data_IF_680553820777
#
_entry.id   IF_680553820777
#
_cell.length_a   1.000
_cell.length_b   1.000
_cell.length_c   1.000
_cell.angle_alpha   90.00
_cell.angle_beta   90.00
_cell.angle_gamma   90.00
#
_symmetry.space_group_name_H-M   'P 1'
#
loop_
_entity.id
_entity.type
_entity.pdbx_description
1 polymer ?
#
# COMPACT_ATOMS: atom_id res chain seq x y z
N UNK A 1 47.65 52.73 -9.77
CA UNK A 1 46.13 52.20 -8.34
C UNK A 1 44.89 52.50 -9.30
N UNK A 2 44.61 51.48 -10.33
CA UNK A 2 43.73 51.49 -11.77
C UNK A 2 41.92 51.00 -11.02
N UNK A 3 40.91 51.64 -11.14
CA UNK A 3 39.86 51.47 -10.67
C UNK A 3 39.32 50.65 -11.87
N UNK A 4 38.91 49.45 -11.57
CA UNK A 4 37.77 48.99 -12.60
C UNK A 4 36.47 48.73 -11.99
N UNK A 5 35.69 49.68 -13.45
CA UNK A 5 34.59 49.83 -13.26
C UNK A 5 34.03 48.68 -13.84
N UNK A 6 32.91 48.13 -13.47
CA UNK A 6 32.32 47.30 -13.33
C UNK A 6 31.10 47.67 -14.04
N UNK A 7 30.60 47.25 -15.67
CA UNK A 7 29.02 47.54 -16.45
C UNK A 7 27.97 46.27 -16.18
N UNK A 8 26.76 46.89 -15.69
CA UNK A 8 25.83 46.11 -15.63
C UNK A 8 25.19 45.16 -17.04
N UNK A 9 25.30 44.17 -17.32
CA UNK A 9 24.85 43.77 -18.36
C UNK A 9 22.99 43.64 -18.51
N UNK A 10 23.19 43.96 -19.69
CA UNK A 10 21.20 43.84 -19.69
C UNK A 10 20.45 42.50 -19.64
N UNK A 11 19.44 42.79 -18.78
CA UNK A 11 18.45 41.48 -18.92
C UNK A 11 17.78 41.33 -20.11
N UNK A 12 18.29 39.68 -20.12
CA UNK A 12 17.22 39.04 -21.39
C UNK A 12 16.45 39.05 -20.70
N UNK A 13 14.92 39.39 -21.31
CA UNK A 13 13.94 39.06 -21.28
C UNK A 13 13.29 38.01 -22.34
N UNK A 14 13.44 36.73 -22.15
CA UNK A 14 13.34 35.50 -22.97
C UNK A 14 11.69 35.81 -22.51
N UNK A 15 10.34 35.95 -23.57
CA UNK A 15 9.39 35.52 -23.79
C UNK A 15 9.38 34.24 -24.07
N UNK A 16 9.16 32.97 -23.23
CA UNK A 16 8.24 31.76 -23.94
C UNK A 16 6.76 31.63 -23.82
N UNK A 17 5.87 32.26 -24.79
CA UNK A 17 4.94 31.72 -25.06
C UNK A 17 4.68 30.25 -25.22
N UNK A 18 4.10 29.52 -24.28
CA UNK A 18 3.23 27.94 -25.07
C UNK A 18 2.61 27.29 -24.30
N UNK A 19 1.42 28.00 -24.15
CA UNK A 19 0.04 27.79 -23.62
C UNK A 19 -0.08 25.96 -24.35
N UNK A 20 0.06 25.03 -23.40
CA UNK A 20 0.06 23.51 -23.90
C UNK A 20 -1.52 23.46 -22.64
N UNK A 21 -2.62 23.75 -23.27
CA UNK A 21 -4.12 23.04 -22.90
C UNK A 21 -4.06 21.90 -23.09
N UNK A 22 -4.00 21.12 -22.08
CA UNK A 22 -3.93 19.54 -21.65
C UNK A 22 -5.79 19.47 -21.54
N UNK A 23 -6.78 19.52 -22.57
CA UNK A 23 -7.98 18.99 -22.33
C UNK A 23 -8.26 17.45 -22.83
N UNK A 24 -8.58 16.78 -22.60
CA UNK A 24 -8.82 15.19 -23.18
C UNK A 24 -8.87 14.54 -21.79
N UNK A 25 -9.98 14.31 -21.74
CA UNK A 25 -10.69 13.01 -21.09
C UNK A 25 -11.48 13.30 -19.52
N UNK A 26 -12.44 14.05 -20.04
CA UNK A 26 -13.57 14.00 -19.17
C UNK A 26 -14.67 14.11 -20.18
N UNK A 27 -14.92 12.81 -20.48
CA UNK A 27 -16.38 12.49 -21.49
C UNK A 27 -17.18 12.04 -20.63
N UNK A 28 -18.06 12.97 -19.85
CA UNK A 28 -19.70 12.78 -19.79
C UNK A 28 -20.16 11.54 -20.92
N UNK A 29 -20.70 10.85 -20.32
CA UNK A 29 -21.80 9.29 -21.09
C UNK A 29 -23.64 10.13 -20.68
N UNK A 30 -23.31 11.20 -21.14
CA UNK A 30 -25.23 11.67 -21.60
C UNK A 30 -26.00 11.00 -21.78
N UNK A 31 -26.58 10.25 -21.29
CA UNK A 31 -27.78 9.76 -22.12
C UNK A 31 -28.52 10.44 -22.83
N UNK A 32 -28.56 9.98 -23.92
CA UNK A 32 -29.79 11.01 -25.31
C UNK A 32 -31.14 9.52 -25.59
N UNK A 33 -31.98 10.33 -24.68
CA UNK A 33 -32.98 9.61 -25.33
C UNK A 33 -33.25 9.71 -26.32
N UNK A 34 -33.56 8.87 -27.39
CA UNK A 34 -34.58 9.15 -28.96
C UNK A 34 -35.66 8.62 -28.40
N UNK A 35 -36.44 9.77 -28.64
CA UNK A 35 -37.87 9.96 -28.95
C UNK A 35 -38.29 9.92 -30.01
N UNK A 36 -39.18 9.25 -30.84
CA UNK A 36 -39.63 9.52 -32.00
C UNK A 36 -39.84 9.13 -33.65
N UNK A 37 -40.99 9.02 -33.99
CA UNK A 37 -42.26 8.84 -33.59
C UNK A 37 -42.93 7.14 -34.33
N UNK A 38 -43.80 6.29 -33.36
CA UNK A 38 -44.68 5.48 -33.64
C UNK A 38 -45.64 6.04 -35.36
N UNK A 39 -46.18 5.51 -36.10
CA UNK A 39 -47.36 4.94 -36.90
C UNK A 39 -47.45 4.20 -38.04
N UNK A 40 -48.10 2.71 -37.83
CA UNK A 40 -48.61 2.09 -38.36
C UNK A 40 -47.93 1.36 -39.92
N UNK A 41 -48.32 0.20 -40.68
CA UNK A 41 -49.28 -1.19 -40.27
C UNK A 41 -48.88 -2.25 -39.95
N UNK A 42 -49.86 -3.54 -39.95
CA UNK A 42 -49.86 -4.71 -39.41
C UNK A 42 -49.29 -5.49 -41.01
N UNK A 43 -48.50 -6.17 -41.40
CA UNK A 43 -48.89 -7.40 -41.63
C UNK A 43 -48.03 -8.38 -41.50
N UNK A 44 -48.69 -9.50 -41.46
CA UNK A 44 -48.28 -11.15 -42.27
C UNK A 44 -47.66 -11.73 -41.07
N UNK A 45 -47.94 -12.31 -39.88
CA UNK A 45 -47.89 -13.45 -39.19
C UNK A 45 -47.58 -14.55 -40.10
N UNK A 46 -46.21 -15.02 -40.74
CA UNK A 46 -45.90 -16.35 -41.04
C UNK A 46 -45.60 -16.82 -40.04
N UNK A 47 -46.41 -17.95 -39.96
CA UNK A 47 -44.93 -19.45 -38.95
C UNK A 47 -44.41 -20.04 -39.54
N UNK A 48 -42.73 -19.47 -39.48
CA UNK A 48 -41.67 -19.96 -40.00
C UNK A 48 -41.37 -20.94 -38.52
N UNK A 49 -41.73 -22.29 -38.55
CA UNK A 49 -41.70 -23.33 -37.60
C UNK A 49 -40.18 -23.31 -37.88
N UNK A 50 -39.37 -22.63 -37.48
CA UNK A 50 -37.46 -22.69 -37.56
C UNK A 50 -37.25 -24.14 -36.84
N UNK A 51 -37.11 -25.07 -37.06
CA UNK A 51 -36.73 -26.33 -35.99
C UNK A 51 -35.26 -25.76 -35.05
N UNK A 52 -35.46 -25.93 -34.00
CA UNK A 52 -35.19 -25.79 -32.51
C UNK A 52 -33.88 -26.45 -32.61
N UNK A 53 -32.40 -25.60 -32.86
CA UNK A 53 -31.26 -26.44 -32.79
C UNK A 53 -30.69 -26.55 -31.47
N UNK A 54 -31.67 -27.26 -30.67
CA UNK A 54 -31.80 -27.57 -29.08
C UNK A 54 -30.60 -29.24 -29.46
N UNK A 55 -30.71 -29.80 -30.52
CA UNK A 55 -29.75 -31.18 -30.63
C UNK A 55 -28.47 -30.68 -30.26
N UNK A 56 -28.34 -31.05 -29.47
CA UNK A 56 -25.84 -30.99 -29.15
C UNK A 56 -25.58 -32.19 -30.39
N UNK A 57 -24.79 -30.87 -31.44
CA UNK A 57 -24.18 -31.44 -32.37
C UNK A 57 -23.00 -32.83 -32.01
N UNK A 58 -23.31 -33.49 -32.60
CA UNK A 58 -22.30 -34.89 -32.32
C UNK A 58 -21.26 -34.22 -32.18
N UNK A 59 -20.19 -34.56 -31.37
CA UNK A 59 -18.61 -34.09 -31.48
C UNK A 59 -17.67 -34.48 -32.72
N UNK A 60 -17.46 -33.61 -33.63
CA UNK A 60 -16.82 -33.57 -34.76
C UNK A 60 -15.62 -34.46 -33.90
N UNK A 61 -15.36 -36.01 -34.13
CA UNK A 61 -14.32 -36.77 -34.24
C UNK A 61 -13.15 -36.53 -34.65
N UNK A 62 -12.37 -35.64 -33.83
CA UNK A 62 -11.23 -34.70 -33.79
C UNK A 62 -10.40 -35.66 -33.63
N UNK A 63 -9.24 -36.01 -34.53
CA UNK A 63 -8.73 -37.04 -35.00
C UNK A 63 -7.36 -37.54 -33.26
N UNK A 64 -7.63 -36.24 -32.25
CA UNK A 64 -6.21 -36.48 -31.09
C UNK A 64 -7.31 -36.83 -29.96
N UNK A 65 -7.45 -38.21 -29.89
CA UNK A 65 -7.89 -38.61 -28.39
C UNK A 65 -6.65 -38.36 -27.67
N UNK A 66 -6.75 -37.37 -26.57
CA UNK A 66 -6.21 -37.77 -25.12
C UNK A 66 -6.16 -38.50 -24.26
N UNK A 67 -5.78 -38.43 -22.93
CA UNK A 67 -5.71 -39.77 -21.86
C UNK A 67 -7.23 -39.87 -21.75
N UNK A 68 -7.71 -40.91 -20.81
CA UNK A 68 -8.84 -40.80 -20.10
C UNK A 68 -10.47 -40.35 -21.26
N UNK A 69 -10.22 -40.48 -22.32
CA UNK A 69 -11.23 -40.01 -23.14
C UNK A 69 -11.47 -38.95 -23.25
N UNK A 70 -10.69 -38.05 -22.90
CA UNK A 70 -10.77 -36.09 -23.62
C UNK A 70 -10.23 -36.23 -25.10
N UNK A 71 -10.56 -35.30 -26.00
CA UNK A 71 -9.98 -34.70 -26.42
C UNK A 71 -9.15 -33.42 -26.70
N UNK A 72 -8.44 -32.89 -27.35
CA UNK A 72 -7.93 -31.44 -27.19
C UNK A 72 -8.94 -30.37 -27.28
N UNK A 73 -10.34 -30.38 -28.11
CA UNK A 73 -11.41 -29.49 -27.98
C UNK A 73 -12.48 -29.47 -26.58
N UNK A 74 -12.27 -30.44 -25.94
CA UNK A 74 -12.69 -30.18 -24.56
C UNK A 74 -11.76 -30.12 -24.02
N UNK A 75 -10.58 -30.31 -23.60
CA UNK A 75 -9.34 -29.33 -23.20
C UNK A 75 -9.68 -27.81 -23.19
N UNK A 76 -9.42 -27.50 -24.47
CA UNK A 76 -10.15 -26.10 -24.39
C UNK A 76 -10.84 -25.57 -24.14
N UNK A 77 -11.87 -26.20 -24.22
CA UNK A 77 -13.61 -25.55 -23.50
C UNK A 77 -13.32 -25.88 -22.08
N UNK A 78 -12.45 -26.48 -21.63
CA UNK A 78 -12.63 -26.45 -19.95
C UNK A 78 -11.42 -25.31 -19.52
N UNK A 79 -10.57 -25.06 -20.30
CA UNK A 79 -9.55 -23.83 -19.98
C UNK A 79 -10.21 -22.84 -19.92
N UNK A 80 -10.94 -22.56 -21.46
CA UNK A 80 -11.93 -21.38 -21.22
C UNK A 80 -12.80 -21.19 -20.35
N UNK A 81 -13.74 -22.44 -19.79
CA UNK A 81 -14.52 -22.64 -18.82
C UNK A 81 -13.93 -21.81 -17.64
N UNK A 82 -12.63 -22.24 -17.15
CA UNK A 82 -11.46 -21.94 -16.03
C UNK A 82 -11.25 -20.38 -16.12
N UNK A 83 -11.20 -19.80 -16.97
CA UNK A 83 -10.75 -18.63 -16.88
C UNK A 83 -12.33 -17.34 -16.74
N UNK A 84 -13.14 -17.71 -16.77
CA UNK A 84 -14.17 -17.02 -16.70
C UNK A 84 -14.35 -16.64 -15.48
N UNK A 85 -13.53 -17.54 -14.37
CA UNK A 85 -14.01 -16.71 -12.90
C UNK A 85 -12.66 -15.94 -12.79
N UNK A 86 -13.22 -14.60 -12.45
CA UNK A 86 -12.39 -13.27 -12.32
C UNK A 86 -11.28 -13.37 -11.40
N UNK A 87 -9.60 -13.38 -11.54
CA UNK A 87 -9.24 -13.62 -10.64
C UNK A 87 -7.89 -12.02 -11.45
N UNK A 88 -8.41 -11.55 -10.43
CA UNK A 88 -7.31 -10.03 -10.04
C UNK A 88 -7.96 -9.34 -11.74
N UNK A 89 -7.25 -7.84 -12.21
CA UNK A 89 -7.12 -7.36 -13.25
C UNK A 89 -6.21 -7.32 -14.06
N UNK A 90 -5.44 -8.01 -13.48
CA UNK A 90 -3.44 -7.75 -14.12
C UNK A 90 -2.96 -8.93 -14.67
N UNK A 91 -3.45 -10.09 -14.84
CA UNK A 91 -3.15 -10.87 -15.57
C UNK A 91 -3.78 -10.88 -16.75
N UNK A 92 -2.70 -10.94 -18.08
CA UNK A 92 -3.46 -10.98 -19.28
C UNK A 92 -4.60 -12.09 -19.83
N UNK A 93 -5.73 -12.23 -20.46
CA UNK A 93 -6.31 -12.81 -21.20
C UNK A 93 -5.62 -14.27 -21.44
N UNK A 94 -4.96 -14.08 -22.09
CA UNK A 94 -4.07 -15.13 -23.16
C UNK A 94 -3.25 -16.11 -22.24
N UNK A 95 -2.26 -15.73 -21.06
CA UNK A 95 -1.85 -15.99 -20.33
C UNK A 95 -2.56 -16.98 -19.22
N UNK A 96 -3.75 -16.26 -18.60
CA UNK A 96 -4.84 -16.94 -17.69
C UNK A 96 -5.24 -18.70 -18.53
N UNK A 97 -5.58 -18.76 -19.87
CA UNK A 97 -6.11 -19.35 -20.68
C UNK A 97 -5.09 -20.41 -20.77
N UNK A 98 -3.25 -20.11 -21.46
CA UNK A 98 -2.06 -20.48 -21.50
C UNK A 98 -1.90 -21.39 -20.25
N UNK A 99 -1.99 -20.80 -18.85
CA UNK A 99 -2.02 -21.30 -17.56
C UNK A 99 -3.32 -22.31 -17.22
N UNK A 100 -3.97 -22.34 -17.16
CA UNK A 100 -5.03 -23.16 -17.44
C UNK A 100 -5.06 -23.96 -17.95
N UNK A 101 -5.04 -23.98 -19.22
CA UNK A 101 -4.60 -25.46 -20.13
C UNK A 101 -3.38 -26.21 -20.04
N UNK A 102 -2.20 -25.89 -19.78
CA UNK A 102 -1.27 -26.74 -19.43
C UNK A 102 -1.06 -27.06 -17.62
N UNK A 103 -2.09 -26.26 -17.04
CA UNK A 103 -2.49 -27.26 -15.20
C UNK A 103 -3.67 -28.45 -15.70
N UNK A 104 -4.08 -27.95 -16.46
CA UNK A 104 -5.00 -29.08 -17.00
C UNK A 104 -4.62 -30.24 -17.68
N UNK A 105 -3.95 -29.85 -18.39
CA UNK A 105 -3.37 -31.12 -19.37
C UNK A 105 -2.68 -32.06 -18.28
N UNK A 106 -1.57 -31.21 -17.51
CA UNK A 106 -0.49 -31.72 -16.66
C UNK A 106 -1.58 -32.85 -15.59
N UNK A 107 -2.69 -32.03 -14.81
CA UNK A 107 -3.78 -32.87 -14.16
C UNK A 107 -3.99 -34.05 -14.62
N UNK A 108 -4.69 -34.49 -16.04
CA UNK A 108 -5.11 -35.50 -16.69
C UNK A 108 -3.78 -36.41 -17.09
N UNK A 109 -2.74 -35.92 -17.14
CA UNK A 109 -1.68 -36.88 -17.25
C UNK A 109 -0.86 -37.90 -15.92
N UNK A 110 -1.44 -36.99 -14.96
CA UNK A 110 -1.02 -37.17 -13.66
C UNK A 110 -1.80 -38.26 -13.11
N UNK A 111 -3.03 -38.33 -13.55
CA UNK A 111 -4.59 -38.90 -12.59
C UNK A 111 -4.57 -40.27 -12.91
N UNK A 112 -4.55 -41.10 -12.10
CA UNK A 112 -4.67 -42.90 -12.11
C UNK A 112 -6.10 -42.98 -12.77
N UNK A 113 -7.09 -42.36 -12.60
CA UNK A 113 -8.25 -42.43 -13.16
C UNK A 113 -8.65 -41.25 -13.77
N UNK A 114 -9.40 -41.38 -14.54
CA UNK A 114 -10.49 -40.28 -15.54
C UNK A 114 -11.11 -39.23 -14.49
N UNK A 115 -10.52 -38.29 -14.41
CA UNK A 115 -10.54 -36.67 -13.41
C UNK A 115 -12.43 -36.55 -14.08
N UNK A 116 -12.80 -36.24 -13.05
CA UNK A 116 -14.26 -35.44 -13.02
C UNK A 116 -13.75 -33.68 -14.15
N UNK A 117 -14.82 -33.52 -15.14
CA UNK A 117 -14.36 -31.99 -15.75
C UNK A 117 -14.30 -31.00 -15.00
N UNK A 118 -15.31 -31.55 -13.14
CA UNK A 118 -15.17 -29.73 -12.84
C UNK A 118 -13.74 -30.11 -11.77
N UNK A 119 -13.15 -31.35 -11.64
CA UNK A 119 -12.12 -31.22 -11.28
C UNK A 119 -10.91 -30.81 -12.13
N UNK A 120 -11.08 -31.14 -12.97
CA UNK A 120 -10.13 -30.63 -13.85
C UNK A 120 -10.46 -28.43 -14.19
N UNK A 121 -11.19 -28.31 -14.14
CA UNK A 121 -11.79 -26.64 -14.11
C UNK A 121 -11.10 -25.83 -12.42
N UNK A 122 -10.86 -26.50 -11.79
CA UNK A 122 -10.57 -26.51 -10.31
C UNK A 122 -9.82 -26.28 -10.26
N UNK A 123 -8.62 -27.20 -11.37
CA UNK A 123 -7.20 -27.04 -11.40
C UNK A 123 -6.79 -26.12 -12.09
N UNK A 124 -7.32 -25.67 -13.04
CA UNK A 124 -7.05 -24.61 -14.16
C UNK A 124 -7.24 -23.34 -13.52
N UNK A 125 -7.79 -23.03 -12.48
CA UNK A 125 -8.89 -22.15 -11.54
C UNK A 125 -7.45 -22.03 -10.03
N UNK A 126 -7.12 -22.57 -9.75
CA UNK A 126 -5.79 -23.05 -8.96
C UNK A 126 -4.63 -22.53 -9.52
N UNK A 127 -4.47 -22.73 -10.51
CA UNK A 127 -3.15 -22.53 -11.08
C UNK A 127 -2.84 -21.01 -11.79
N UNK A 128 -4.28 -20.78 -12.22
CA UNK A 128 -4.30 -18.94 -12.43
C UNK A 128 -3.99 -18.22 -10.98
N UNK A 129 -4.44 -19.31 -9.92
CA UNK A 129 -5.04 -17.88 -8.97
C UNK A 129 -2.96 -18.32 -7.85
N UNK A 130 -2.61 -19.17 -8.15
CA UNK A 130 -0.97 -19.23 -8.21
C UNK A 130 -0.28 -18.45 -8.60
N UNK A 131 -0.19 -18.29 -10.09
CA UNK A 131 0.66 -17.65 -10.73
C UNK A 131 0.08 -15.95 -10.78
N UNK A 132 -1.35 -15.51 -10.29
CA UNK A 132 -1.34 -13.99 -9.52
C UNK A 132 -0.77 -14.21 -8.53
N UNK A 133 -0.60 -14.64 -7.68
CA UNK A 133 0.30 -14.52 -6.05
C UNK A 133 1.31 -14.60 -5.81
N UNK A 134 2.14 -15.07 -7.12
CA UNK A 134 3.67 -15.20 -7.69
C UNK A 134 3.76 -13.34 -7.87
N UNK A 135 2.94 -13.37 -9.35
CA UNK A 135 3.41 -11.72 -9.31
C UNK A 135 3.26 -11.11 -8.26
N UNK A 136 1.94 -10.87 -7.90
CA UNK A 136 1.56 -9.76 -6.62
C UNK A 136 2.98 -9.73 -5.89
N UNK A 137 3.60 -11.08 -5.16
CA UNK A 137 4.62 -11.24 -4.64
C UNK A 137 6.29 -10.30 -5.10
N UNK A 138 6.05 -11.15 -6.56
CA UNK A 138 7.37 -10.41 -6.73
C UNK A 138 7.14 -8.71 -7.30
N UNK A 139 5.93 -8.37 -7.52
CA UNK A 139 5.66 -6.80 -7.44
C UNK A 139 5.76 -6.32 -6.19
N UNK A 140 6.14 -7.02 -5.44
CA UNK A 140 5.80 -6.96 -3.73
C UNK A 140 4.19 -5.85 -3.74
N UNK A 141 2.97 -6.36 -4.01
CA UNK A 141 1.96 -6.32 -3.50
C UNK A 141 1.46 -7.16 -2.54
N UNK A 142 0.75 -6.93 -1.22
CA UNK A 142 0.41 -7.53 -0.17
C UNK A 142 -1.36 -7.99 -1.13
N UNK A 143 -1.48 -9.56 -1.12
CA UNK A 143 -2.36 -10.08 -1.77
C UNK A 143 -3.88 -9.94 -1.00
N UNK A 144 -3.63 -9.65 -0.01
CA UNK A 144 -4.86 -9.42 1.19
C UNK A 144 -5.86 -7.99 0.63
N UNK A 145 -4.58 -6.81 1.10
CA UNK A 145 -4.83 -5.26 1.21
C UNK A 145 -5.08 -4.68 -0.53
N UNK A 146 -3.79 -5.93 -1.57
CA UNK A 146 -3.20 -5.08 -2.91
C UNK A 146 -2.41 -3.86 -2.55
N UNK A 147 -2.04 -3.65 -1.15
CA UNK A 147 -0.95 -2.97 -0.97
C UNK A 147 0.17 -2.63 -0.84
N UNK A 148 0.89 -1.65 -1.14
CA UNK A 148 2.83 -2.14 -1.55
C UNK A 148 3.58 -2.89 -0.04
N UNK A 149 4.03 -3.91 -0.20
CA UNK A 149 4.80 -4.59 1.19
C UNK A 149 5.95 -3.73 1.22
N UNK A 150 5.62 -3.28 2.59
CA UNK A 150 6.67 -2.43 3.31
C UNK A 150 8.36 -2.45 2.99
N UNK A 151 8.50 -4.06 2.80
CA UNK A 151 10.40 -4.36 2.67
C UNK A 151 10.35 -4.45 1.44
N UNK A 152 9.60 -4.66 0.28
CA UNK A 152 9.47 -4.63 -1.11
C UNK A 152 10.23 -3.58 -1.59
N UNK A 153 9.08 -2.09 -1.14
CA UNK A 153 9.55 -0.33 -1.27
C UNK A 153 11.26 -0.29 -0.56
N UNK A 154 11.18 -0.97 0.54
CA UNK A 154 12.39 -0.71 0.42
C UNK A 154 13.68 -1.19 0.28
N UNK A 155 13.91 -2.18 -0.57
CA UNK A 155 14.73 -3.30 -1.32
C UNK A 155 14.71 -2.07 -2.39
N UNK A 156 13.77 -1.54 -3.23
CA UNK A 156 14.12 -0.86 -4.21
C UNK A 156 14.28 0.29 -4.37
N UNK A 157 14.25 1.03 -3.18
CA UNK A 157 14.75 2.09 -2.59
C UNK A 157 16.51 1.99 -2.13
N UNK A 158 16.89 0.92 -1.59
CA UNK A 158 17.98 1.15 -0.58
C UNK A 158 18.97 0.18 -1.50
N UNK A 159 18.65 -0.78 -2.27
CA UNK A 159 19.28 -1.79 -2.49
C UNK A 159 19.85 -1.31 -4.14
N UNK A 160 18.69 -1.27 -4.99
CA UNK A 160 18.82 -0.76 -6.34
C UNK A 160 19.15 0.47 -6.57
N UNK A 161 19.26 1.33 -5.47
CA UNK A 161 19.85 2.90 -5.76
C UNK A 161 21.11 2.58 -5.25
N UNK A 162 22.03 2.55 -6.19
CA UNK A 162 23.48 2.16 -5.58
C UNK A 162 24.60 3.47 -5.29
N UNK A 163 23.23 4.19 -5.82
CA UNK A 163 24.08 5.54 -5.42
C UNK A 163 23.18 6.36 -5.22
N UNK A 164 22.96 7.02 -4.10
CA UNK A 164 21.99 8.06 -3.86
C UNK A 164 21.77 8.85 -4.39
N UNK A 165 21.37 9.60 -5.43
CA UNK A 165 20.77 10.49 -6.68
C UNK A 165 21.24 11.82 -5.39
N UNK A 166 22.02 12.89 -5.91
CA UNK A 166 22.40 13.84 -5.45
C UNK A 166 21.29 14.91 -5.54
N UNK A 167 19.73 14.50 -6.00
CA UNK A 167 18.43 14.73 -6.36
C UNK A 167 17.55 15.09 -5.22
N UNK A 168 17.65 14.26 -4.38
CA UNK A 168 17.06 14.71 -3.10
C UNK A 168 17.61 15.70 -1.92
N UNK A 169 18.77 15.74 -1.94
CA UNK A 169 19.75 16.67 -1.62
C UNK A 169 19.49 18.13 -2.44
N UNK A 170 19.24 18.16 -3.41
CA UNK A 170 19.08 19.56 -4.01
C UNK A 170 17.96 19.70 -4.26
N UNK A 171 17.22 19.32 -4.22
CA UNK A 171 15.52 19.44 -4.09
C UNK A 171 14.80 19.83 -3.03
N UNK A 172 15.25 19.22 -1.49
CA UNK A 172 15.01 19.57 0.09
C UNK A 172 15.71 20.82 0.30
N UNK A 173 17.44 21.09 -0.33
CA UNK A 173 17.85 22.55 -0.28
C UNK A 173 16.91 23.59 -0.73
N UNK A 174 16.76 23.65 -2.25
CA UNK A 174 16.12 24.33 -3.15
C UNK A 174 14.52 24.55 -2.50
N UNK A 175 13.66 23.71 -2.01
CA UNK A 175 12.63 23.76 -1.32
C UNK A 175 12.98 24.25 0.01
N UNK A 176 13.68 24.08 1.01
CA UNK A 176 14.04 25.03 2.07
C UNK A 176 13.99 26.28 1.79
N UNK A 177 14.78 26.68 0.82
CA UNK A 177 15.27 27.97 0.83
C UNK A 177 13.88 28.80 -0.30
N UNK A 178 12.99 28.30 -0.86
CA UNK A 178 11.72 28.92 -1.01
C UNK A 178 11.46 29.21 0.25
N UNK A 179 10.60 28.02 1.07
CA UNK A 179 9.56 27.71 2.13
C UNK A 179 10.09 28.30 3.10
N UNK A 180 11.46 28.61 3.30
CA UNK A 180 11.97 29.63 4.44
C UNK A 180 11.52 30.49 4.99
N UNK A 181 11.44 31.71 3.65
CA UNK A 181 10.79 33.05 3.76
C UNK A 181 9.53 33.07 4.56
N UNK A 182 8.52 32.31 3.59
CA UNK A 182 7.34 32.03 3.99
C UNK A 182 6.49 31.60 5.44
N UNK A 183 7.99 31.00 5.83
CA UNK A 183 7.34 30.92 7.59
C UNK A 183 7.38 32.14 8.66
N UNK A 184 6.59 31.97 9.57
CA UNK A 184 6.45 33.28 9.92
C UNK A 184 7.98 33.72 11.27
N UNK A 185 8.52 34.48 11.66
CA UNK A 185 9.57 34.78 12.16
C UNK A 185 9.93 34.14 13.51
N UNK A 186 8.75 33.72 13.90
CA UNK A 186 9.18 32.85 15.72
C UNK A 186 8.72 31.16 15.36
N UNK A 187 8.32 31.00 14.06
CA UNK A 187 7.90 29.60 13.78
C UNK A 187 10.09 29.25 12.78
N UNK A 188 10.46 30.41 12.15
CA UNK A 188 12.04 30.32 11.74
C UNK A 188 12.91 29.89 13.38
N UNK A 189 12.63 30.94 13.65
CA UNK A 189 13.19 30.42 15.34
C UNK A 189 13.22 29.28 15.90
N UNK A 190 11.79 28.73 16.07
CA UNK A 190 11.86 27.49 16.45
C UNK A 190 12.50 26.52 15.87
N UNK A 191 12.52 26.07 14.66
CA UNK A 191 13.36 25.26 13.83
C UNK A 191 14.61 25.21 13.73
N UNK A 192 15.45 26.49 13.38
CA UNK A 192 16.62 27.09 13.86
C UNK A 192 17.47 26.74 15.03
N UNK A 193 16.74 26.99 16.71
CA UNK A 193 16.80 26.90 17.41
C UNK A 193 16.67 24.95 17.66
N UNK A 194 15.93 24.35 17.03
CA UNK A 194 15.64 23.16 17.29
C UNK A 194 17.32 22.30 16.03
N UNK A 195 17.54 22.56 15.40
CA UNK A 195 18.55 22.79 14.74
C UNK A 195 20.10 22.49 15.36
N UNK A 196 20.11 23.86 16.43
CA UNK A 196 21.22 24.43 16.96
C UNK A 196 21.58 23.50 18.14
N UNK A 197 20.21 23.26 18.91
CA UNK A 197 20.47 22.28 20.50
C UNK A 197 20.20 21.07 20.36
N UNK A 198 19.13 20.61 19.25
CA UNK A 198 19.09 19.07 19.42
C UNK A 198 18.35 18.76 19.95
N UNK A 199 17.19 19.28 21.00
CA UNK A 199 16.53 19.07 21.71
C UNK A 199 15.77 20.26 22.24
N UNK A 200 14.29 19.66 22.26
CA UNK A 200 12.95 20.62 22.89
C UNK A 200 13.03 21.95 23.75
N UNK A 201 13.53 20.96 24.78
CA UNK A 201 13.80 21.41 26.23
C UNK A 201 14.67 22.66 26.00
N UNK A 202 16.14 22.34 25.34
CA UNK A 202 17.25 23.41 25.33
C UNK A 202 16.68 24.80 24.30
N UNK A 203 16.18 23.73 23.09
CA UNK A 203 15.73 24.81 22.05
C UNK A 203 14.68 26.01 22.44
N UNK A 204 13.81 26.02 23.54
CA UNK A 204 12.73 26.36 24.41
C UNK A 204 13.48 27.51 25.46
N UNK A 205 14.51 26.71 25.93
CA UNK A 205 15.31 27.57 26.84
C UNK A 205 16.01 28.79 26.47
N UNK A 206 16.85 28.06 24.96
CA UNK A 206 17.42 29.31 24.24
C UNK A 206 16.46 30.07 23.67
N UNK A 207 15.24 30.35 23.60
CA UNK A 207 14.06 31.47 23.24
C UNK A 207 13.57 32.03 24.05
N UNK A 208 13.76 31.68 25.18
CA UNK A 208 12.94 32.04 26.43
C UNK A 208 11.71 32.35 26.20
N UNK A 209 11.05 30.58 25.76
CA UNK A 209 9.60 30.12 25.84
C UNK A 209 9.32 28.76 26.88
N UNK A 210 8.29 28.84 27.13
CA UNK A 210 8.02 27.19 27.97
C UNK A 210 8.28 26.46 26.91
N UNK A 211 8.39 24.97 27.67
CA UNK A 211 8.40 23.98 26.85
C UNK A 211 7.55 23.66 25.91
N UNK A 212 6.00 23.84 26.36
CA UNK A 212 4.82 23.55 25.58
C UNK A 212 4.29 25.22 24.42
N UNK A 213 5.09 26.05 24.67
CA UNK A 213 5.14 27.06 23.81
C UNK A 213 6.27 26.95 22.81
N UNK A 214 7.23 26.73 23.09
CA UNK A 214 7.98 25.89 21.82
C UNK A 214 7.30 24.90 21.27
N UNK A 215 7.17 23.55 21.75
CA UNK A 215 6.23 22.72 20.97
C UNK A 215 5.35 23.06 20.07
N UNK A 216 4.25 24.20 20.65
CA UNK A 216 3.02 24.60 20.15
C UNK A 216 4.04 25.43 18.59
N UNK A 217 4.65 26.58 18.59
CA UNK A 217 5.22 27.16 17.47
C UNK A 217 5.98 25.82 16.42
N UNK A 218 6.56 25.19 17.13
CA UNK A 218 7.26 23.86 16.40
C UNK A 218 6.06 23.47 15.49
N UNK A 219 5.14 23.31 16.05
CA UNK A 219 4.05 22.17 15.11
C UNK A 219 3.39 22.88 14.12
N UNK A 220 3.03 24.36 14.63
CA UNK A 220 2.86 25.29 13.76
C UNK A 220 3.65 25.53 12.37
N UNK A 221 5.24 25.52 12.31
CA UNK A 221 5.73 25.25 11.57
C UNK A 221 6.07 24.40 10.65
N UNK A 222 5.48 22.83 11.48
CA UNK A 222 5.84 21.40 10.26
C UNK A 222 4.44 21.36 9.58
N UNK A 223 3.46 22.46 10.41
CA UNK A 223 2.14 22.06 9.34
C UNK A 223 2.25 23.50 7.87
N UNK A 224 2.96 24.62 8.28
CA UNK A 224 3.09 25.70 7.34
C UNK A 224 4.15 24.94 6.32
N UNK A 225 5.42 24.08 6.87
CA UNK A 225 6.23 23.62 5.89
C UNK A 225 6.10 23.26 5.23
N UNK A 226 4.74 21.71 5.66
CA UNK A 226 4.23 20.59 4.75
C UNK A 226 3.70 21.16 3.42
N UNK A 227 2.38 22.36 4.47
CA UNK A 227 1.44 22.88 3.42
C UNK A 227 2.00 23.48 2.32
N UNK A 228 3.34 24.18 2.16
CA UNK A 228 3.99 24.87 1.32
C UNK A 228 4.82 23.85 0.66
N UNK A 229 5.28 22.92 1.26
CA UNK A 229 5.69 21.69 -0.09
C UNK A 229 5.21 20.71 -0.73
N UNK A 230 3.82 20.97 -0.02
CA UNK A 230 2.61 20.01 -1.02
C UNK A 230 2.31 21.55 -2.12
N UNK A 231 2.43 22.45 -2.38
CA UNK A 231 1.16 23.41 -3.08
C UNK A 231 1.08 22.61 -4.00
N UNK A 232 -0.17 23.09 -4.59
CA UNK A 232 -0.34 22.09 -5.64
C UNK A 232 -1.28 20.56 -5.69
N UNK A 233 -0.69 20.01 -4.61
CA UNK A 233 -1.38 18.40 -4.39
C UNK A 233 -1.61 18.60 -3.11
N UNK A 234 -2.92 17.18 -2.66
CA UNK A 234 -3.62 17.31 -1.64
C UNK A 234 -1.94 17.02 -0.75
N UNK A 235 -2.15 17.62 0.69
CA UNK A 235 -0.42 17.35 1.21
C UNK A 235 -0.79 15.76 2.10
N UNK A 236 0.22 14.86 2.19
CA UNK A 236 -0.11 13.86 2.59
C UNK A 236 0.30 13.93 3.74
N UNK A 237 -0.42 13.32 4.92
CA UNK A 237 -0.68 12.99 6.30
C UNK A 237 1.08 13.46 6.54
N UNK A 238 1.50 14.11 7.83
CA UNK A 238 1.96 14.69 8.70
C UNK A 238 3.45 13.48 8.70
N UNK A 239 4.04 13.22 8.24
CA UNK A 239 5.54 12.11 8.51
C UNK A 239 5.41 11.76 9.65
N UNK A 240 4.59 10.88 10.48
CA UNK A 240 4.61 10.85 11.80
C UNK A 240 6.04 9.73 12.26
N UNK A 241 6.61 9.96 12.12
CA UNK A 241 8.27 9.13 12.53
C UNK A 241 9.18 10.37 13.20
N UNK A 242 9.18 10.99 13.98
CA UNK A 242 10.47 11.46 14.67
C UNK A 242 10.67 9.85 15.71
N UNK A 243 10.99 9.25 14.43
CA UNK A 243 12.47 8.31 15.00
C UNK A 243 13.03 9.06 15.65
N UNK A 244 12.89 9.40 16.87
CA UNK A 244 13.40 9.98 17.89
C UNK A 244 14.85 9.19 18.23
N UNK A 245 15.83 10.02 17.90
CA UNK A 245 17.34 9.55 18.07
C UNK A 245 16.84 9.37 19.83
N UNK A 246 16.87 8.04 20.10
CA UNK A 246 16.62 7.88 21.83
C UNK A 246 17.91 7.84 21.47
N UNK A 247 18.98 8.71 22.19
CA UNK A 247 20.10 9.13 23.24
C UNK A 247 19.68 9.33 24.40
N UNK A 248 18.98 7.84 25.09
CA UNK A 248 18.92 8.39 26.56
C UNK A 248 17.49 7.53 27.09
N UNK A 249 16.27 7.15 26.24
CA UNK A 249 15.17 6.77 26.84
C UNK A 249 15.17 5.44 25.56
N UNK A 250 15.42 4.57 26.60
CA UNK A 250 15.74 3.29 26.52
C UNK A 250 14.30 2.99 25.82
N UNK A 251 13.65 2.58 24.93
CA UNK A 251 12.41 2.10 24.85
C UNK A 251 11.88 0.75 25.66
N UNK A 252 11.09 1.44 27.00
CA UNK A 252 10.29 0.19 27.34
C UNK A 252 9.04 0.13 27.07
N UNK A 253 8.91 -0.34 25.83
CA UNK A 253 7.48 -1.03 25.26
C UNK A 253 8.31 -2.80 25.43
N UNK A 254 7.28 -3.35 26.07
CA UNK A 254 7.64 -4.88 26.55
C UNK A 254 8.23 -5.15 27.67
N UNK A 255 7.53 -4.77 28.71
CA UNK A 255 8.43 -5.29 29.89
C UNK A 255 7.57 -4.42 31.32
N UNK A 256 7.14 -5.64 32.04
CA UNK A 256 6.88 -5.06 33.76
C UNK A 256 8.03 -4.28 34.10
N UNK A 257 8.14 -3.05 34.36
CA UNK A 257 9.43 -2.13 34.88
C UNK A 257 9.76 -2.97 35.93
N UNK A 258 11.45 -3.06 36.30
CA UNK A 258 11.71 -3.82 37.09
C UNK A 258 11.43 -4.07 38.19
N UNK A 259 11.15 -3.08 38.44
CA UNK A 259 10.78 -2.14 40.26
C UNK A 259 9.46 -2.76 39.96
N UNK A 260 8.51 -3.11 39.48
CA UNK A 260 7.25 -3.33 39.49
C UNK A 260 7.45 -5.23 39.43
N UNK A 261 7.82 -5.50 39.28
CA UNK A 261 8.61 -6.98 39.03
C UNK A 261 9.31 -7.38 40.16
N UNK A 262 10.11 -6.80 40.87
CA UNK A 262 10.52 -6.91 42.16
C UNK A 262 9.25 -6.78 43.20
N UNK A 263 8.54 -5.40 42.98
CA UNK A 263 7.29 -5.17 43.92
C UNK A 263 6.52 -6.53 43.98
N UNK A 264 6.09 -6.91 42.74
CA UNK A 264 5.39 -8.29 42.55
C UNK A 264 5.68 -9.48 43.04
N UNK A 265 7.60 -9.94 43.00
CA UNK A 265 7.83 -10.74 43.99
C UNK A 265 7.70 -10.72 44.90
N UNK A 266 8.04 -9.42 45.81
CA UNK A 266 8.13 -10.07 47.39
C UNK A 266 6.72 -9.35 47.99
N UNK A 267 5.70 -8.93 47.33
CA UNK A 267 4.10 -9.44 47.50
C UNK A 267 3.88 -10.68 47.30
N UNK A 268 4.05 -11.50 46.37
CA UNK A 268 3.71 -12.87 46.38
C UNK A 268 4.46 -13.81 46.99
N UNK A 269 5.83 -13.48 47.43
CA UNK A 269 6.44 -13.97 48.97
C UNK A 269 6.18 -14.30 50.00
N UNK A 270 4.85 -12.98 50.41
CA UNK A 270 4.45 -12.46 51.35
C UNK A 270 3.02 -13.12 51.34
N UNK A 271 2.66 -14.43 50.27
CA UNK A 271 1.48 -14.92 50.29
C UNK A 271 0.26 -14.08 50.15
N UNK A 272 0.34 -12.98 49.66
CA UNK A 272 -0.86 -12.39 48.44
C UNK A 272 -1.59 -12.60 47.65
N UNK A 273 -2.54 -12.53 47.78
CA UNK A 273 -3.56 -13.16 46.61
C UNK A 273 -3.29 -12.26 45.76
N UNK A 274 -3.67 -12.00 43.87
CA UNK A 274 -3.24 -11.21 42.96
C UNK A 274 -4.29 -10.35 42.86
N UNK A 275 -5.55 -10.06 43.50
CA UNK A 275 -6.19 -8.97 43.91
C UNK A 275 -5.93 -8.44 45.15
N UNK A 276 -5.77 -8.77 46.00
CA UNK A 276 -4.64 -8.07 46.85
C UNK A 276 -3.41 -7.48 46.63
N UNK A 277 -2.41 -8.34 45.85
CA UNK A 277 -1.17 -7.48 44.65
C UNK A 277 -1.92 -6.41 44.28
N UNK A 278 -3.02 -6.50 43.76
CA UNK A 278 -3.35 -5.49 42.57
C UNK A 278 -4.01 -3.98 43.15
N UNK A 279 -4.66 -3.84 44.46
CA UNK A 279 -5.11 -3.34 45.31
C UNK A 279 -3.71 -2.26 46.06
N UNK A 280 -3.08 -3.14 46.88
CA UNK A 280 -1.88 -2.33 47.05
C UNK A 280 -1.04 -1.83 46.22
N UNK A 281 -0.75 -1.68 45.10
CA UNK A 281 0.09 -1.50 44.33
C UNK A 281 -0.55 -0.48 43.59
N UNK A 282 -1.62 -0.33 43.61
CA UNK A 282 -2.83 0.74 43.12
C UNK A 282 -2.61 0.48 41.45
N UNK A 283 -2.93 -1.24 40.90
CA UNK A 283 -3.08 -1.69 39.55
C UNK A 283 -4.03 -2.55 39.31
N UNK A 284 -4.25 -2.70 38.05
CA UNK A 284 -5.60 -3.37 37.35
C UNK A 284 -5.09 -4.34 37.53
N UNK A 285 -5.96 -5.59 38.11
CA UNK A 285 -6.13 -7.06 38.00
C UNK A 285 -5.39 -7.89 36.54
N UNK A 286 -5.84 -6.91 35.43
CA UNK A 286 -5.31 -7.55 34.04
C UNK A 286 -3.60 -6.87 34.54
N UNK A 287 -3.58 -5.95 34.82
CA UNK A 287 -1.98 -5.27 34.90
C UNK A 287 -1.22 -6.84 35.77
N UNK A 288 -1.72 -6.68 36.65
CA UNK A 288 -0.92 -7.95 37.76
C UNK A 288 -0.65 -9.30 36.84
N UNK A 289 -1.82 -9.61 36.25
CA UNK A 289 -1.72 -11.30 35.49
C UNK A 289 -0.78 -10.67 34.10
N UNK A 290 -0.32 -10.08 33.89
CA UNK A 290 0.76 -9.93 32.32
C UNK A 290 2.61 -9.66 33.54
N UNK A 291 1.85 -9.14 35.38
CA UNK A 291 2.96 -9.01 35.36
C UNK A 291 3.65 -10.93 36.29
N UNK A 292 2.76 -11.37 36.48
CA UNK A 292 2.76 -13.18 37.26
C UNK A 292 3.23 -13.31 36.13
N UNK A 293 2.41 -13.55 34.91
CA UNK A 293 3.22 -14.42 33.43
C UNK A 293 4.42 -13.90 33.24
N UNK A 294 4.80 -12.76 33.41
CA UNK A 294 6.27 -12.09 33.00
C UNK A 294 7.29 -12.74 33.94
N UNK A 295 7.10 -12.65 35.51
CA UNK A 295 7.50 -13.38 36.43
C UNK A 295 7.87 -15.09 36.75
N UNK A 296 6.65 -15.79 36.22
CA UNK A 296 6.74 -17.40 35.71
C UNK A 296 8.05 -17.06 35.06
N UNK A 297 8.04 -17.01 33.28
CA UNK A 297 8.63 -16.88 32.58
C UNK A 297 9.88 -16.54 33.11
N UNK A 298 10.43 -16.00 33.82
CA UNK A 298 11.77 -15.38 34.23
C UNK A 298 12.13 -16.09 35.18
N UNK A 299 11.65 -17.04 36.13
CA UNK A 299 11.27 -18.20 37.05
C UNK A 299 11.48 -19.54 36.79
N UNK A 300 11.49 -19.06 35.26
CA UNK A 300 11.29 -20.95 34.53
C UNK A 300 9.88 -21.80 35.17
N UNK A 301 9.03 -21.05 35.37
CA UNK A 301 7.58 -22.39 36.17
C UNK A 301 6.82 -21.97 35.07
#
# INVERSE_FOLDING_TARGET
>A
MTALTLNPHPSLSASLGATATNQHAAEDRTTQLITGPNDAPHADNQHHDTPHPDTPAAPVADVHTVRHGYNLADLDRLAKYATRRVFGVTIDPRDRFELAWSAIAEHLYTAADRPDPSDLITTGQKAIARHHRTELHHHGVQQRTYAPAPRHAVYWDTVIRPTPSPEPGAVDRMALWQIWPQLAPGERAAVQALAAHGTHQAAADALGLSYQGFATQLARARRRFLTLWHEGETPSRLWRTELRASKGTARTPAGVTRTRLAAFAELADAGLTRRQIAARMRLSVRTINRIAAQHRAERGL
#
